data_IF_120864266877
#
_entry.id   IF_120864266877
#
_cell.length_a   1.000
_cell.length_b   1.000
_cell.length_c   1.000
_cell.angle_alpha   90.00
_cell.angle_beta   90.00
_cell.angle_gamma   90.00
#
_symmetry.space_group_name_H-M   'P 1'
#
loop_
_entity.id
_entity.type
_entity.pdbx_description
1 polymer ?
#
# COMPACT_ATOMS: atom_id res chain seq x y z
N UNK A 1 46.28 12.86 -11.80
CA UNK A 1 45.54 14.48 -11.34
C UNK A 1 44.04 13.91 -10.98
N UNK A 2 43.81 13.38 -9.66
CA UNK A 2 41.95 13.49 -9.23
C UNK A 2 41.51 12.43 -10.18
N UNK A 3 41.31 11.05 -9.91
CA UNK A 3 40.11 10.56 -9.61
C UNK A 3 39.26 11.36 -8.73
N UNK A 4 37.28 11.60 -8.65
CA UNK A 4 37.00 12.00 -8.15
C UNK A 4 35.55 11.58 -8.29
N UNK A 5 35.34 10.23 -7.76
CA UNK A 5 34.46 9.61 -7.44
C UNK A 5 33.54 10.32 -6.36
N UNK A 6 32.48 10.65 -6.64
CA UNK A 6 31.01 10.39 -5.46
C UNK A 6 29.47 10.00 -6.33
N UNK A 7 29.62 8.95 -5.95
CA UNK A 7 28.96 8.18 -5.07
C UNK A 7 27.36 9.11 -4.86
N UNK A 8 26.02 8.33 -4.97
CA UNK A 8 25.79 6.81 -4.54
C UNK A 8 24.51 6.70 -5.23
N UNK A 9 24.86 5.10 -5.29
CA UNK A 9 23.54 4.31 -6.17
C UNK A 9 22.32 4.47 -4.77
N UNK A 10 21.46 5.44 -4.90
CA UNK A 10 20.31 5.37 -4.06
C UNK A 10 19.94 3.55 -4.23
N UNK A 11 20.11 2.74 -3.38
CA UNK A 11 19.60 1.55 -3.01
C UNK A 11 17.93 1.80 -2.94
N UNK A 12 17.62 1.71 -4.39
CA UNK A 12 15.75 1.47 -4.47
C UNK A 12 15.40 0.65 -3.87
N UNK A 13 14.99 0.85 -2.38
CA UNK A 13 14.80 -0.28 -0.98
C UNK A 13 12.79 -0.57 -1.64
N UNK A 14 12.94 -1.71 -2.56
CA UNK A 14 11.59 -2.13 -3.13
C UNK A 14 10.75 -2.76 -2.04
N UNK A 15 9.55 -1.79 -1.58
CA UNK A 15 8.84 -1.93 -0.83
C UNK A 15 7.71 -2.58 -0.80
N UNK A 16 7.28 -3.98 -0.17
CA UNK A 16 6.93 -5.07 -0.81
C UNK A 16 5.95 -5.07 0.48
N UNK A 17 4.40 -4.96 -0.16
CA UNK A 17 3.11 -5.40 0.77
C UNK A 17 2.10 -6.03 0.47
N UNK A 18 1.80 -7.28 1.14
CA UNK A 18 1.16 -8.40 0.89
C UNK A 18 -0.42 -7.74 0.96
N UNK A 19 -1.46 -8.18 0.24
CA UNK A 19 -3.10 -7.46 0.02
C UNK A 19 -3.59 -8.17 -0.26
N UNK A 20 -5.08 -8.47 0.38
CA UNK A 20 -6.03 -9.56 0.30
C UNK A 20 -6.98 -8.57 -0.31
N UNK A 21 -8.02 -9.30 -1.39
CA UNK A 21 -9.25 -8.01 -1.68
C UNK A 21 -10.06 -8.28 -0.53
N UNK A 22 -10.76 -7.43 -0.30
CA UNK A 22 -12.30 -7.10 0.59
C UNK A 22 -13.59 -7.87 -0.29
N UNK A 23 -13.68 -8.66 0.61
CA UNK A 23 -15.02 -9.63 0.08
C UNK A 23 -16.54 -8.66 0.33
N UNK A 24 -17.74 -8.39 -0.30
CA UNK A 24 -18.87 -7.66 -0.50
C UNK A 24 -18.83 -7.77 0.90
N UNK A 25 -18.84 -8.40 1.83
CA UNK A 25 -19.14 -8.65 3.35
C UNK A 25 -18.40 -7.83 4.52
N UNK A 26 -17.15 -7.55 3.86
CA UNK A 26 -16.32 -6.25 4.37
C UNK A 26 -16.43 -5.16 3.60
N UNK A 27 -17.13 -4.80 3.01
CA UNK A 27 -17.40 -3.35 2.15
C UNK A 27 -18.84 -2.48 3.08
N UNK A 28 -17.62 -0.63 3.13
CA UNK A 28 -18.78 0.22 3.70
C UNK A 28 -18.34 0.49 5.18
N UNK A 29 -18.78 1.54 5.53
CA UNK A 29 -18.06 2.02 7.07
C UNK A 29 -17.94 1.23 8.29
N UNK A 30 -19.21 0.55 8.42
CA UNK A 30 -19.04 -0.02 9.64
C UNK A 30 -18.41 -0.93 9.36
N UNK A 31 -17.80 -2.04 9.12
CA UNK A 31 -17.18 -2.76 8.05
C UNK A 31 -15.60 -2.56 8.41
N UNK A 32 -15.10 -0.94 8.08
CA UNK A 32 -14.00 -0.76 7.47
C UNK A 32 -13.33 -0.73 8.69
N UNK A 33 -14.43 -0.36 9.79
CA UNK A 33 -14.05 0.19 11.22
C UNK A 33 -13.77 -1.17 12.21
N UNK A 34 -14.46 -2.16 11.53
CA UNK A 34 -14.00 -3.30 12.66
C UNK A 34 -12.72 -4.20 11.98
N UNK A 35 -12.50 -3.65 10.76
CA UNK A 35 -11.06 -4.58 10.07
C UNK A 35 -9.87 -3.76 10.83
N UNK A 36 -10.46 -2.06 10.62
CA UNK A 36 -9.38 -1.38 11.67
C UNK A 36 -9.04 -1.74 12.98
N UNK A 37 -10.04 -1.96 13.68
CA UNK A 37 -10.17 -3.12 15.13
C UNK A 37 -9.07 -4.36 15.17
N UNK A 38 -9.62 -4.84 14.04
CA UNK A 38 -8.79 -6.17 13.77
C UNK A 38 -7.37 -6.40 13.56
N UNK A 39 -6.89 -5.05 13.17
CA UNK A 39 -5.24 -4.40 12.58
C UNK A 39 -5.28 -4.42 11.33
N UNK A 40 -6.12 -3.98 10.24
CA UNK A 40 -5.90 -3.75 9.16
C UNK A 40 -6.13 -2.27 8.91
N UNK A 41 -5.13 -1.80 7.74
CA UNK A 41 -5.74 -0.59 7.21
C UNK A 41 -6.62 -1.21 5.52
N UNK A 42 -7.81 -0.42 5.40
CA UNK A 42 -8.34 -0.88 4.31
C UNK A 42 -7.40 0.21 2.88
N UNK A 43 -7.41 -0.48 2.02
CA UNK A 43 -7.24 0.37 0.75
C UNK A 43 -7.76 -0.20 -0.29
N UNK A 44 -7.17 0.42 -1.66
CA UNK A 44 -7.93 0.61 -2.91
C UNK A 44 -6.46 0.60 -3.86
N UNK A 45 -7.01 -0.35 -4.87
CA UNK A 45 -5.47 -0.20 -5.94
C UNK A 45 -6.77 -0.15 -7.36
N UNK A 46 -6.20 1.01 -8.09
CA UNK A 46 -6.66 1.08 -9.20
C UNK A 46 -5.63 1.60 -10.19
N UNK A 47 -5.44 1.14 -11.82
CA UNK A 47 -4.74 1.86 -12.50
C UNK A 47 -5.34 1.30 -14.13
N UNK A 48 -4.48 2.07 -15.18
CA UNK A 48 -5.07 1.64 -16.43
C UNK A 48 -5.01 1.03 -16.69
N UNK A 49 -4.33 -0.55 -16.18
CA UNK A 49 -4.34 -1.87 -16.91
C UNK A 49 -5.18 -3.14 -15.39
N UNK A 50 -5.83 -1.42 -14.42
CA UNK A 50 -6.89 -2.84 -13.85
C UNK A 50 -7.89 -1.82 -13.08
N UNK A 51 -9.09 -2.46 -13.13
CA UNK A 51 -10.30 -2.15 -12.41
C UNK A 51 -10.28 -1.75 -10.98
N UNK A 52 -10.63 -0.60 -10.41
CA UNK A 52 -10.58 -0.36 -8.67
C UNK A 52 -10.93 -1.43 -7.81
N UNK A 53 -10.11 -2.27 -7.27
CA UNK A 53 -10.05 -3.37 -5.98
C UNK A 53 -10.13 -2.67 -4.64
N UNK A 54 -11.10 -3.43 -3.74
CA UNK A 54 -11.02 -2.73 -2.88
C UNK A 54 -10.07 -3.72 -1.88
N UNK A 55 -9.26 -3.20 -1.17
CA UNK A 55 -7.98 -4.12 -0.56
C UNK A 55 -8.11 -4.09 0.67
N UNK A 56 -7.51 -4.78 1.73
CA UNK A 56 -7.08 -4.87 3.12
C UNK A 56 -5.57 -5.54 3.01
N UNK A 57 -4.58 -4.28 3.89
CA UNK A 57 -3.35 -5.20 4.12
C UNK A 57 -3.38 -4.46 5.85
N UNK A 58 -2.72 -5.66 6.13
CA UNK A 58 -2.15 -5.71 7.89
C UNK A 58 -1.26 -4.29 8.02
N UNK A 59 -2.07 -3.24 9.17
CA UNK A 59 -1.17 -2.44 9.36
C UNK A 59 -0.02 -2.26 9.90
N UNK A 60 0.58 -3.13 10.40
CA UNK A 60 1.96 -3.66 11.04
C UNK A 60 2.90 -3.79 9.71
N UNK A 61 2.42 -4.28 8.59
CA UNK A 61 3.07 -4.21 7.17
C UNK A 61 3.21 -3.06 6.78
N UNK A 62 2.64 -2.18 6.96
CA UNK A 62 1.89 -0.77 5.93
C UNK A 62 3.42 -0.69 6.95
N UNK A 63 2.90 0.10 8.16
CA UNK A 63 4.20 0.59 9.54
C UNK A 63 5.75 -0.14 9.18
N UNK A 64 5.52 -1.40 8.77
CA UNK A 64 7.20 -1.88 8.83
C UNK A 64 7.97 -1.50 7.24
N UNK A 65 7.18 -1.28 6.39
CA UNK A 65 7.40 -1.18 5.07
C UNK A 65 7.87 0.35 4.97
N UNK A 66 7.09 1.22 5.24
CA UNK A 66 7.76 2.26 5.17
C UNK A 66 8.11 3.24 6.31
N UNK A 67 8.14 2.35 7.82
CA UNK A 67 8.83 3.16 8.69
C UNK A 67 8.29 3.57 9.47
N UNK A 68 6.26 4.05 9.13
CA UNK A 68 6.00 4.67 9.78
C UNK A 68 4.41 4.98 8.78
N UNK A 69 4.39 5.88 8.80
CA UNK A 69 2.89 6.66 7.88
C UNK A 69 3.77 6.31 6.39
N UNK A 70 2.53 5.84 5.39
CA UNK A 70 3.06 6.10 4.17
C UNK A 70 3.46 7.57 3.50
N UNK A 71 4.03 7.86 2.40
CA UNK A 71 4.33 9.28 1.93
C UNK A 71 3.76 9.17 0.40
N UNK A 72 3.15 10.56 -0.10
CA UNK A 72 2.61 10.41 -1.10
C UNK A 72 3.36 10.38 -2.30
N UNK A 73 3.11 9.03 -3.70
CA UNK A 73 4.45 9.22 -4.41
C UNK A 73 5.29 7.99 -3.61
N UNK A 74 5.30 7.54 -3.05
CA UNK A 74 6.12 6.11 -2.46
C UNK A 74 5.59 4.93 -3.06
N UNK A 75 6.88 4.42 -3.87
CA UNK A 75 6.25 3.18 -4.83
C UNK A 75 6.32 2.11 -3.88
N UNK A 76 5.43 1.02 -4.04
CA UNK A 76 5.17 0.07 -3.42
C UNK A 76 5.10 -1.22 -4.36
N UNK A 77 5.59 -2.28 -4.42
CA UNK A 77 5.07 -3.58 -4.83
C UNK A 77 3.85 -4.37 -4.35
N UNK A 78 2.70 -4.20 -4.77
CA UNK A 78 1.53 -4.99 -4.16
C UNK A 78 1.54 -6.18 -4.61
N UNK A 79 1.58 -7.51 -3.55
CA UNK A 79 1.52 -8.57 -3.58
C UNK A 79 0.00 -8.99 -3.23
N UNK A 80 -0.92 -8.94 -4.02
CA UNK A 80 -2.25 -9.62 -3.97
C UNK A 80 -2.28 -10.50 -4.43
N UNK A 81 -3.10 -11.15 -2.90
CA UNK A 81 -3.58 -12.86 -2.92
C UNK A 81 -5.20 -12.70 -3.81
N UNK A 82 -5.07 -13.53 -4.67
CA UNK A 82 -6.74 -13.74 -4.99
C UNK A 82 -7.02 -15.52 -5.06
N UNK A 83 -8.39 -15.36 -5.52
CA UNK A 83 -8.40 -16.35 -5.38
C UNK A 83 -7.68 -17.33 -6.23
N UNK A 84 -7.29 -17.11 -7.30
CA UNK A 84 -6.87 -17.61 -8.68
C UNK A 84 -5.38 -17.81 -8.46
N UNK A 85 -4.54 -17.30 -7.64
CA UNK A 85 -3.03 -17.30 -7.41
C UNK A 85 -2.63 -15.62 -6.77
N UNK A 86 -2.00 -15.31 -6.96
CA UNK A 86 -0.69 -14.02 -6.40
C UNK A 86 -1.18 -13.11 -7.59
N UNK A 87 -1.41 -11.91 -7.92
CA UNK A 87 -0.24 -10.61 -8.79
C UNK A 87 0.17 -9.63 -8.15
N UNK A 88 0.93 -9.33 -9.09
CA UNK A 88 2.21 -8.58 -8.14
C UNK A 88 1.86 -6.89 -9.26
N UNK A 89 1.68 -6.25 -8.45
CA UNK A 89 1.16 -4.73 -8.92
C UNK A 89 2.01 -3.60 -8.30
N UNK A 90 3.17 -3.42 -9.66
CA UNK A 90 4.14 -1.80 -9.08
C UNK A 90 3.18 -0.77 -9.38
N UNK A 91 2.79 0.46 -7.68
CA UNK A 91 2.53 0.99 -7.17
C UNK A 91 2.32 2.10 -6.88
N UNK A 92 1.88 3.09 -6.87
CA UNK A 92 2.30 4.68 -6.08
C UNK A 92 1.07 4.62 -4.91
N UNK A 93 1.51 4.91 -4.23
CA UNK A 93 0.80 5.69 -3.27
C UNK A 93 0.45 6.84 -3.55
N UNK A 94 -1.05 6.97 -3.88
CA UNK A 94 -2.02 8.36 -4.61
C UNK A 94 -2.35 9.11 -3.45
N UNK A 95 -2.70 8.21 -2.55
CA UNK A 95 -3.25 9.31 -1.31
C UNK A 95 -3.35 8.47 0.08
N UNK A 96 -3.53 8.56 1.38
CA UNK A 96 -3.71 8.39 2.27
C UNK A 96 -4.51 8.90 3.30
N UNK A 97 -5.29 7.85 4.68
CA UNK A 97 -6.06 8.74 5.31
C UNK A 97 -5.91 8.73 6.71
N UNK A 98 -5.70 9.80 8.18
CA UNK A 98 -4.88 9.31 8.80
C UNK A 98 -5.86 10.35 9.64
N UNK A 99 -5.99 9.29 11.11
CA UNK A 99 -6.89 9.82 12.16
C UNK A 99 -5.83 10.64 12.57
N UNK A 100 -6.76 12.16 12.68
CA UNK A 100 -5.56 13.24 13.61
C UNK A 100 -5.54 13.17 15.22
N UNK A 101 -5.96 12.66 15.95
CA UNK A 101 -6.08 11.93 17.34
C UNK A 101 -5.37 11.19 17.45
N UNK A 102 -5.44 9.61 17.15
CA UNK A 102 -4.87 8.58 17.24
C UNK A 102 -4.01 8.52 16.33
N UNK A 103 -3.49 9.64 15.42
CA UNK A 103 -2.24 8.61 14.29
C UNK A 103 -2.54 7.49 13.33
N UNK A 104 -3.74 7.29 13.39
CA UNK A 104 -3.51 5.86 12.91
C UNK A 104 -4.26 5.59 11.82
N UNK A 105 -3.24 5.00 10.60
CA UNK A 105 -3.79 4.94 8.97
C UNK A 105 -5.18 4.05 8.86
N UNK A 106 -5.37 4.88 8.30
CA UNK A 106 -7.20 4.63 8.21
C UNK A 106 -7.37 4.07 6.95
N UNK A 107 -6.80 4.70 5.96
CA UNK A 107 -7.14 3.71 4.39
C UNK A 107 -6.15 4.68 3.81
N UNK A 108 -5.13 3.74 2.74
CA UNK A 108 -4.37 3.51 1.62
C UNK A 108 -5.07 3.39 -0.07
N UNK A 109 -4.78 4.94 -0.84
CA UNK A 109 -4.91 4.58 -2.25
C UNK A 109 -4.13 4.46 -3.43
N UNK A 110 -3.51 3.45 -4.08
CA UNK A 110 -2.81 3.09 -4.55
C UNK A 110 -2.97 2.89 -6.21
N UNK A 111 -1.90 3.67 -7.08
CA UNK A 111 -2.17 3.98 -8.16
C UNK A 111 -1.38 2.95 -9.26
N UNK A 112 -1.49 1.71 -9.72
CA UNK A 112 -0.84 0.98 -10.47
C UNK A 112 -0.38 1.75 -11.63
N UNK A 113 0.48 1.73 -12.19
CA UNK A 113 1.15 1.46 -13.15
C UNK A 113 1.98 0.61 -13.82
N UNK A 114 2.13 0.66 -15.44
CA UNK A 114 2.83 -0.40 -16.37
C UNK A 114 4.25 0.90 -16.63
N UNK A 115 5.47 -0.38 -16.54
CA UNK A 115 6.91 0.63 -16.33
C UNK A 115 7.64 0.04 -17.59
#
# INVERSE_FOLDING_TARGET
MGSTEKGSAEQTKQIELVAEPRSEEEIGKRRARRLRKQGYVTAVVYGPSINSIPIKIKAVDIKRAFGGLPKIGAEAILRLKTKDGELLLKTLVKEFQVDPLSLQLLSVDFHAYES
#
